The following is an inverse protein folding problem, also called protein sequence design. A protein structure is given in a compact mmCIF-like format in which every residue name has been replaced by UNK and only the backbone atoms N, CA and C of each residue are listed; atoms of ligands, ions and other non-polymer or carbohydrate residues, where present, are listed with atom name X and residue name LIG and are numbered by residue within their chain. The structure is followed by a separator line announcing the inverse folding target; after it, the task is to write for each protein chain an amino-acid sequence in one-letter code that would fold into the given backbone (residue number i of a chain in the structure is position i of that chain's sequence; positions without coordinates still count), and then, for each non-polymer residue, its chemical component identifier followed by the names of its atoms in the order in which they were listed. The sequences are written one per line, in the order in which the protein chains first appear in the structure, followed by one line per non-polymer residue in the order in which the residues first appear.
data_IF_470442057932
#
_entry.id   IF_470442057932
#
_cell.length_a   1.000
_cell.length_b   1.000
_cell.length_c   1.000
_cell.angle_alpha   90.00
_cell.angle_beta   90.00
_cell.angle_gamma   90.00
#
_symmetry.space_group_name_H-M   'P 1'
#
loop_
_entity.id
_entity.type
_entity.pdbx_description
1 polymer ?
#
# COMPACT_ATOMS: atom_id res chain seq x y z
N UNK A 1 16.26 17.41 -81.09
CA UNK A 1 16.75 16.20 -80.25
C UNK A 1 16.54 17.08 -78.94
N UNK A 2 15.95 16.68 -78.28
CA UNK A 2 15.22 16.90 -76.46
C UNK A 2 15.45 15.80 -75.61
N UNK A 3 16.36 15.46 -74.97
CA UNK A 3 16.86 14.72 -73.60
C UNK A 3 15.65 15.15 -72.17
N UNK A 4 14.68 13.93 -72.47
CA UNK A 4 13.88 13.89 -71.40
C UNK A 4 14.94 13.29 -69.90
N UNK A 5 14.96 13.87 -68.82
CA UNK A 5 15.34 13.32 -67.62
C UNK A 5 14.62 12.36 -67.10
N UNK A 6 14.36 11.40 -66.99
CA UNK A 6 13.18 10.60 -65.77
C UNK A 6 13.84 10.69 -64.24
N UNK A 7 13.56 11.36 -63.54
CA UNK A 7 13.98 11.26 -62.10
C UNK A 7 13.18 10.42 -61.18
N UNK A 8 13.15 8.78 -61.10
CA UNK A 8 12.76 8.27 -60.03
C UNK A 8 12.84 8.89 -58.70
N UNK A 9 12.10 9.01 -58.01
CA UNK A 9 12.12 9.28 -56.99
C UNK A 9 11.69 7.97 -56.38
N UNK A 10 12.81 7.54 -55.43
CA UNK A 10 12.32 6.61 -54.48
C UNK A 10 12.14 6.65 -52.78
N UNK A 11 10.73 6.61 -52.74
CA UNK A 11 10.00 6.94 -51.41
C UNK A 11 10.51 5.64 -50.29
N UNK A 12 11.53 5.44 -49.87
CA UNK A 12 11.29 4.59 -48.83
C UNK A 12 10.79 4.49 -47.56
N UNK A 13 9.91 3.30 -47.55
CA UNK A 13 8.57 3.49 -46.47
C UNK A 13 9.56 2.80 -45.39
N UNK A 14 9.82 3.72 -44.41
CA UNK A 14 10.19 3.62 -43.43
C UNK A 14 8.75 2.82 -42.24
N UNK A 15 8.73 1.64 -42.49
CA UNK A 15 8.30 0.85 -41.26
C UNK A 15 8.29 0.78 -40.06
N UNK A 16 7.58 1.84 -39.36
CA UNK A 16 7.99 2.04 -37.76
C UNK A 16 6.83 0.49 -37.55
N UNK A 17 7.91 -0.13 -37.18
CA UNK A 17 7.58 -1.88 -36.50
C UNK A 17 6.96 -0.99 -35.09
N UNK A 18 5.86 -0.94 -34.39
CA UNK A 18 5.31 -0.48 -33.55
C UNK A 18 5.20 -1.88 -32.58
N UNK A 19 6.49 -1.80 -31.41
CA UNK A 19 6.34 -2.63 -30.57
C UNK A 19 5.59 -2.61 -29.41
N UNK A 20 4.59 -3.67 -29.68
CA UNK A 20 3.53 -3.66 -28.71
C UNK A 20 4.42 -4.10 -27.41
N UNK A 21 4.29 -3.19 -26.41
CA UNK A 21 4.33 -3.65 -25.25
C UNK A 21 3.51 -4.63 -24.72
N UNK A 22 3.73 -5.57 -24.45
CA UNK A 22 3.33 -6.91 -23.76
C UNK A 22 3.01 -6.43 -22.45
N UNK A 23 1.39 -6.05 -21.70
CA UNK A 23 1.24 -6.21 -20.74
C UNK A 23 0.94 -7.50 -20.26
N UNK A 24 1.70 -7.83 -18.79
CA UNK A 24 1.78 -8.93 -18.27
C UNK A 24 0.75 -8.77 -16.40
N UNK A 25 0.35 -9.86 -16.13
CA UNK A 25 -0.13 -9.45 -14.68
C UNK A 25 0.53 -10.01 -14.03
N UNK A 26 0.83 -9.67 -12.96
CA UNK A 26 2.04 -10.03 -11.51
C UNK A 26 0.74 -10.81 -10.42
N UNK A 27 1.16 -11.95 -10.17
CA UNK A 27 0.24 -12.01 -8.64
C UNK A 27 1.25 -12.39 -7.28
N UNK A 28 1.28 -11.93 -6.71
CA UNK A 28 1.90 -12.35 -5.13
C UNK A 28 1.38 -13.24 -4.35
N UNK A 29 1.39 -14.00 -3.82
CA UNK A 29 0.91 -15.09 -2.74
C UNK A 29 1.86 -14.44 -1.65
N UNK A 30 1.67 -14.25 -0.59
CA UNK A 30 2.45 -14.03 0.93
C UNK A 30 2.14 -15.08 1.98
N UNK A 31 2.63 -15.67 2.55
CA UNK A 31 2.27 -16.60 3.56
C UNK A 31 3.41 -16.73 4.69
N UNK A 32 2.89 -17.01 5.88
CA UNK A 32 4.58 -17.38 6.91
C UNK A 32 4.88 -18.82 6.87
N UNK A 33 5.80 -18.51 7.67
CA UNK A 33 6.64 -20.35 8.15
C UNK A 33 6.01 -21.57 7.70
N UNK A 34 4.34 -21.14 8.46
CA UNK A 34 3.11 -22.42 8.41
C UNK A 34 2.84 -22.13 7.32
N UNK A 35 2.43 -21.72 6.18
CA UNK A 35 2.06 -21.28 5.34
C UNK A 35 0.48 -20.53 4.95
N UNK A 36 0.19 -19.73 6.25
CA UNK A 36 -1.04 -19.03 6.32
C UNK A 36 -0.56 -17.87 5.93
N UNK A 37 -1.61 -17.54 5.21
CA UNK A 37 -1.87 -16.08 4.55
C UNK A 37 -1.64 -15.05 5.18
N UNK A 38 -0.63 -14.60 4.57
CA UNK A 38 -0.22 -12.62 5.04
C UNK A 38 -0.86 -11.67 4.82
N UNK A 39 -2.28 -11.17 5.25
CA UNK A 39 -2.91 -9.91 4.90
C UNK A 39 -1.51 -8.84 5.36
N UNK A 40 -1.78 -7.67 4.76
CA UNK A 40 -1.35 -6.08 5.30
C UNK A 40 0.23 -6.69 5.29
N UNK A 41 0.82 -7.86 4.20
CA UNK A 41 2.17 -7.42 3.92
C UNK A 41 2.40 -6.57 2.60
N UNK A 42 3.30 -5.93 2.26
CA UNK A 42 3.71 -5.37 1.17
C UNK A 42 4.89 -5.27 0.06
N UNK A 43 4.15 -5.44 -1.14
CA UNK A 43 5.19 -6.25 -1.92
C UNK A 43 5.74 -4.67 -2.77
N UNK A 44 6.78 -4.69 -3.13
CA UNK A 44 7.78 -3.43 -4.15
C UNK A 44 8.36 -4.14 -4.97
N UNK A 45 8.43 -4.11 -6.59
CA UNK A 45 9.08 -4.48 -7.39
C UNK A 45 10.30 -3.33 -8.16
N UNK A 46 10.97 -3.43 -7.69
CA UNK A 46 12.05 -2.72 -8.97
C UNK A 46 12.43 -3.21 -10.84
N UNK A 47 12.16 -2.63 -11.49
CA UNK A 47 12.00 -3.34 -12.52
C UNK A 47 12.01 -2.46 -14.27
N UNK A 48 11.51 -2.88 -15.13
CA UNK A 48 11.65 -2.23 -16.63
C UNK A 48 10.80 -0.87 -16.44
N UNK A 49 11.15 -0.17 -17.33
CA UNK A 49 10.99 1.56 -16.84
C UNK A 49 9.74 1.70 -16.64
N UNK A 50 8.94 2.75 -15.31
CA UNK A 50 8.49 3.88 -15.68
C UNK A 50 6.68 3.77 -15.83
N UNK A 51 6.47 3.29 -15.03
CA UNK A 51 5.03 3.50 -14.53
C UNK A 51 5.27 4.34 -13.61
N UNK A 52 5.22 5.91 -13.80
CA UNK A 52 5.05 6.87 -12.56
C UNK A 52 3.34 6.14 -12.21
N UNK A 53 3.75 6.23 -10.58
CA UNK A 53 2.33 5.43 -10.44
C UNK A 53 1.01 7.25 -10.54
N UNK A 54 0.19 6.95 -10.79
CA UNK A 54 -1.02 7.54 -11.63
C UNK A 54 -1.36 8.10 -10.52
N UNK A 55 -1.53 8.31 -8.92
CA UNK A 55 -1.82 9.04 -7.77
C UNK A 55 -0.95 9.02 -6.49
N UNK A 56 -0.85 10.33 -6.81
CA UNK A 56 -0.34 11.05 -5.81
C UNK A 56 -0.85 11.53 -4.68
N UNK A 57 -2.23 10.73 -4.31
CA UNK A 57 -3.00 11.34 -3.16
C UNK A 57 -3.86 9.63 -2.56
N UNK A 58 -3.47 10.02 -1.31
CA UNK A 58 -3.78 9.01 -0.69
C UNK A 58 -4.79 9.17 0.45
N UNK A 59 -5.52 8.20 1.37
CA UNK A 59 -6.10 8.38 1.95
C UNK A 59 -5.92 7.06 3.29
N UNK A 60 -5.94 7.96 4.78
CA UNK A 60 -5.61 6.85 6.04
C UNK A 60 -6.75 7.12 7.15
N UNK A 61 -8.43 6.40 6.55
CA UNK A 61 -8.92 6.76 7.70
C UNK A 61 -8.90 6.19 9.15
N UNK A 62 -9.72 6.72 9.64
CA UNK A 62 -9.98 6.39 11.26
C UNK A 62 -11.21 5.95 12.05
N UNK A 63 -11.26 4.81 11.54
CA UNK A 63 -12.67 4.08 11.73
C UNK A 63 -12.72 3.13 12.81
N UNK A 64 -13.80 2.82 13.55
CA UNK A 64 -13.79 1.58 14.43
C UNK A 64 -12.77 1.91 15.52
N UNK A 65 -12.14 3.11 16.01
CA UNK A 65 -11.22 3.18 16.73
C UNK A 65 -9.85 1.94 16.32
N UNK A 66 -9.91 1.95 14.45
CA UNK A 66 -8.22 1.53 14.05
C UNK A 66 -7.76 2.81 13.12
N UNK A 67 -7.05 2.18 12.25
CA UNK A 67 -6.72 3.02 10.89
C UNK A 67 -6.69 2.48 9.94
N UNK A 68 -7.56 3.08 9.11
CA UNK A 68 -8.59 1.96 7.99
C UNK A 68 -7.75 2.59 6.31
N UNK A 69 -6.91 1.67 5.65
CA UNK A 69 -6.72 0.28 6.03
C UNK A 69 -5.37 0.33 7.18
N UNK A 70 -5.42 -0.82 7.78
CA UNK A 70 -4.16 -1.10 8.69
C UNK A 70 -2.85 -0.68 7.82
N UNK A 71 -2.54 -1.53 6.96
CA UNK A 71 -1.28 -0.74 6.03
C UNK A 71 -1.68 -0.04 4.56
N UNK A 72 -0.78 0.98 4.68
CA UNK A 72 -1.50 1.65 3.58
C UNK A 72 0.31 1.93 2.63
N UNK A 73 0.32 1.59 1.48
CA UNK A 73 1.47 1.46 0.65
C UNK A 73 0.97 2.58 -0.11
N UNK A 74 2.28 3.87 -0.23
CA UNK A 74 2.26 4.91 -1.65
C UNK A 74 3.85 5.18 -1.75
N UNK A 75 3.62 5.60 -2.92
CA UNK A 75 5.01 6.34 -3.57
C UNK A 75 5.13 7.70 -2.91
N UNK A 76 6.20 7.74 -2.67
CA UNK A 76 6.90 8.91 -2.38
C UNK A 76 6.42 10.45 -3.25
N UNK A 77 6.44 11.07 -2.90
CA UNK A 77 5.93 12.67 -2.53
C UNK A 77 3.78 12.91 -3.07
N UNK A 78 3.48 11.08 -2.69
CA UNK A 78 1.63 11.08 -2.01
C UNK A 78 1.38 12.21 -1.01
N UNK A 79 0.26 12.60 -1.26
CA UNK A 79 -0.34 13.57 -0.14
C UNK A 79 -1.63 12.42 0.15
N UNK A 80 -0.98 12.11 1.83
CA UNK A 80 -2.47 11.59 2.35
C UNK A 80 -3.37 12.52 3.24
N UNK A 81 -4.43 12.06 2.98
CA UNK A 81 -5.22 12.50 3.91
C UNK A 81 -5.59 12.03 5.40
N UNK A 82 -6.09 12.03 6.62
CA UNK A 82 -6.47 11.67 7.46
C UNK A 82 -7.89 11.67 7.96
N UNK A 83 -9.25 11.16 7.83
CA UNK A 83 -9.87 11.37 7.93
C UNK A 83 -10.35 11.13 9.36
N UNK A 84 -11.55 11.21 9.91
CA UNK A 84 -11.74 10.40 10.61
C UNK A 84 -13.50 10.11 11.16
N UNK A 85 -13.68 9.44 10.30
CA UNK A 85 -14.67 8.80 10.52
C UNK A 85 -15.45 8.10 11.60
N UNK A 86 -14.87 8.06 12.96
CA UNK A 86 -15.41 8.15 13.72
C UNK A 86 -16.23 8.96 14.31
N UNK A 87 -17.08 9.39 15.71
CA UNK A 87 -17.95 9.81 16.13
C UNK A 87 -17.27 10.42 17.41
N UNK A 88 -15.62 10.02 17.91
CA UNK A 88 -14.99 10.38 19.05
C UNK A 88 -14.02 11.09 18.11
N UNK A 89 -13.33 11.94 18.74
CA UNK A 89 -12.02 12.27 18.52
C UNK A 89 -10.37 11.74 18.44
N UNK A 90 -9.87 11.55 17.54
CA UNK A 90 -8.81 11.15 17.55
C UNK A 90 -7.55 11.65 17.20
N UNK A 91 -6.29 11.28 17.29
CA UNK A 91 -4.96 11.73 17.67
C UNK A 91 -4.16 11.02 16.24
N UNK A 92 -3.32 11.73 15.58
CA UNK A 92 -2.22 10.63 14.73
C UNK A 92 -1.00 11.68 14.59
N UNK A 93 -0.43 10.66 15.13
CA UNK A 93 1.17 11.19 15.44
C UNK A 93 1.95 9.77 14.43
N UNK A 94 3.46 10.30 14.43
CA UNK A 94 4.82 9.44 14.40
C UNK A 94 5.75 9.83 14.34
N UNK A 95 6.61 9.32 14.92
CA UNK A 95 7.96 9.33 15.32
C UNK A 95 8.70 8.99 14.49
N UNK A 96 8.65 8.05 13.24
CA UNK A 96 9.03 7.63 12.68
C UNK A 96 10.51 8.44 11.63
N UNK A 97 11.74 7.81 10.98
CA UNK A 97 12.51 8.62 10.48
C UNK A 97 12.13 8.97 9.19
N UNK A 98 11.18 8.28 8.78
CA UNK A 98 10.72 8.89 7.12
C UNK A 98 9.93 9.90 7.22
N UNK A 99 8.82 9.89 8.29
CA UNK A 99 8.26 11.13 8.45
C UNK A 99 7.94 11.35 9.62
N UNK A 100 8.29 12.44 10.70
CA UNK A 100 7.50 13.10 12.14
C UNK A 100 6.19 14.05 11.55
N UNK A 101 5.06 13.56 12.26
CA UNK A 101 4.38 14.55 12.39
C UNK A 101 3.31 14.39 13.85
N UNK A 102 2.31 15.42 14.00
CA UNK A 102 1.23 15.60 15.00
C UNK A 102 -0.10 15.62 14.41
N UNK A 103 -1.08 15.44 14.16
CA UNK A 103 -2.58 16.18 14.40
C UNK A 103 -2.88 15.71 15.56
N UNK A 104 -3.05 16.76 15.87
CA UNK A 104 -3.95 17.09 17.40
C UNK A 104 -5.27 16.37 17.60
N UNK A 105 -5.93 16.09 18.58
CA UNK A 105 -7.23 15.99 18.54
C UNK A 105 -8.00 16.30 17.96
N UNK A 106 -8.70 15.81 16.79
CA UNK A 106 -9.87 16.20 15.37
C UNK A 106 -10.99 15.19 15.79
N UNK A 107 -12.11 15.70 14.84
CA UNK A 107 -13.07 15.54 14.55
C UNK A 107 -13.12 15.47 13.18
N UNK A 108 -13.39 14.99 11.94
CA UNK A 108 -13.78 14.93 10.66
C UNK A 108 -12.59 15.03 9.79
N UNK A 109 -11.98 15.70 8.77
CA UNK A 109 -10.92 15.46 8.06
C UNK A 109 -10.15 17.15 8.62
N UNK A 110 -9.30 16.95 8.81
CA UNK A 110 -8.18 17.90 8.56
C UNK A 110 -8.18 18.95 7.24
N UNK A 111 -8.05 20.24 6.89
CA UNK A 111 -7.80 20.27 5.54
C UNK A 111 -6.69 20.10 4.42
N UNK A 112 -5.88 20.19 5.56
CA UNK A 112 -4.17 19.82 4.56
C UNK A 112 -4.03 18.57 4.73
N UNK A 113 -3.39 17.94 3.79
CA UNK A 113 -3.15 16.30 3.42
C UNK A 113 -1.79 16.54 3.80
N UNK A 114 -1.38 15.07 4.53
CA UNK A 114 0.38 15.39 4.33
C UNK A 114 1.43 14.80 3.41
N UNK A 115 2.60 15.95 3.55
CA UNK A 115 2.72 15.16 1.80
C UNK A 115 4.12 13.56 2.38
N UNK A 116 4.21 13.13 2.03
CA UNK A 116 5.44 11.69 1.96
C UNK A 116 5.76 11.67 1.31
N UNK A 117 7.60 12.26 1.53
CA UNK A 117 8.37 12.40 0.52
C UNK A 117 10.05 11.72 0.75
N UNK A 118 9.82 10.78 1.60
CA UNK A 118 10.92 10.31 1.75
C UNK A 118 10.38 8.67 2.29
N UNK A 119 11.01 7.68 1.34
CA UNK A 119 10.75 6.35 1.49
C UNK A 119 11.40 5.70 2.91
N UNK A 120 10.34 4.70 3.69
CA UNK A 120 10.57 4.06 4.42
C UNK A 120 9.01 3.81 5.27
N UNK A 121 9.43 3.11 6.08
CA UNK A 121 8.38 2.64 7.07
C UNK A 121 7.52 4.08 8.07
N UNK A 122 6.33 4.54 8.16
CA UNK A 122 5.90 5.21 8.81
C UNK A 122 4.86 4.84 9.74
N UNK A 123 5.03 4.43 10.98
CA UNK A 123 4.31 3.90 12.62
C UNK A 123 3.27 5.27 12.60
N UNK A 124 2.28 4.68 12.72
CA UNK A 124 1.10 5.96 13.25
C UNK A 124 0.58 5.10 14.35
N UNK A 125 0.31 6.04 15.21
CA UNK A 125 -0.25 5.98 16.81
C UNK A 125 -1.35 6.79 17.17
N UNK A 126 -1.79 6.83 18.16
CA UNK A 126 -3.23 7.51 18.61
C UNK A 126 -2.76 7.29 20.46
N UNK A 127 -2.53 8.87 20.68
CA UNK A 127 -2.42 8.41 22.32
C UNK A 127 -3.73 8.49 23.33
N UNK A 128 -4.99 8.30 22.51
CA UNK A 128 -5.99 7.70 23.83
C UNK A 128 -6.74 6.47 23.37
N UNK A 129 -6.00 5.70 21.92
CA UNK A 129 -6.15 4.33 22.12
C UNK A 129 -5.12 3.77 21.89
N UNK A 130 -4.44 2.96 23.20
CA UNK A 130 -3.02 2.75 23.03
C UNK A 130 -2.72 1.38 21.69
N UNK A 131 -3.99 0.31 21.05
CA UNK A 131 -4.37 -0.54 20.25
C UNK A 131 -4.24 0.69 19.11
N UNK A 132 -4.25 1.55 18.59
CA UNK A 132 -4.80 1.90 17.51
C UNK A 132 -2.96 2.22 16.48
N UNK A 133 -2.44 1.63 16.20
CA UNK A 133 -1.21 1.59 15.51
C UNK A 133 -2.13 1.14 14.04
N UNK A 134 -1.49 1.68 13.01
CA UNK A 134 -0.80 1.72 11.78
C UNK A 134 0.54 1.91 10.90
N UNK A 135 0.28 1.52 10.03
CA UNK A 135 1.59 1.87 8.87
C UNK A 135 1.25 2.34 7.65
N UNK A 136 2.46 3.54 7.31
CA UNK A 136 2.37 3.78 6.02
C UNK A 136 3.62 3.38 5.56
N UNK A 137 3.64 2.72 4.00
CA UNK A 137 4.92 2.18 3.64
C UNK A 137 5.18 3.40 2.43
N UNK A 138 6.20 3.82 2.60
CA UNK A 138 6.54 5.01 1.51
C UNK A 138 7.89 4.32 0.69
N UNK A 139 7.45 4.25 -0.40
CA UNK A 139 8.17 3.86 -1.80
C UNK A 139 8.69 4.67 -2.87
N UNK A 140 10.16 4.75 -2.92
CA UNK A 140 10.20 4.91 -4.73
C UNK A 140 9.91 3.96 -6.28
N UNK A 141 9.80 2.85 -5.24
CA UNK A 141 9.55 2.07 -6.47
C UNK A 141 8.25 2.01 -7.48
N UNK A 142 8.19 1.66 -8.50
CA UNK A 142 7.23 1.81 -9.57
C UNK A 142 5.81 1.04 -9.10
N UNK A 143 5.79 -0.29 -8.86
CA UNK A 143 5.15 -0.66 -8.79
C UNK A 143 4.99 -1.81 -7.42
N UNK A 144 4.29 -1.24 -6.43
CA UNK A 144 3.98 -1.68 -5.21
C UNK A 144 2.63 -2.00 -5.05
N UNK A 145 2.20 -2.59 -3.99
CA UNK A 145 1.06 -2.48 -3.18
C UNK A 145 1.12 -3.69 -2.24
N UNK A 146 -0.43 -4.01 -1.41
CA UNK A 146 -0.35 -4.56 -0.01
C UNK A 146 -1.04 -5.91 -0.75
N UNK A 147 -0.93 -6.52 -0.03
CA UNK A 147 -2.07 -7.96 0.11
C UNK A 147 -3.47 -7.82 1.23
N UNK A 148 -3.84 -8.65 0.31
CA UNK A 148 -5.52 -8.64 1.01
C UNK A 148 -5.73 -9.73 1.85
N UNK A 149 -6.60 -10.22 2.60
CA UNK A 149 -7.17 -11.30 3.71
C UNK A 149 -6.64 -12.65 3.39
N UNK A 150 -6.48 -12.87 1.81
CA UNK A 150 -5.94 -14.11 1.30
C UNK A 150 -4.74 -14.33 0.87
N UNK A 151 -3.80 -13.18 1.41
CA UNK A 151 -2.26 -12.44 1.29
C UNK A 151 -1.86 -13.16 0.10
N UNK A 152 -2.79 -12.02 -1.13
CA UNK A 152 -2.84 -12.05 -2.31
C UNK A 152 -2.79 -10.53 -2.47
N UNK A 153 -1.71 -10.18 -3.89
CA UNK A 153 -2.06 -9.04 -4.09
C UNK A 153 -1.42 -8.97 -5.79
N UNK A 154 -2.26 -8.73 -6.66
CA UNK A 154 -2.75 -8.69 -7.85
C UNK A 154 -2.01 -7.03 -8.74
N UNK A 155 -0.93 -7.58 -9.14
CA UNK A 155 -0.33 -5.96 -10.43
C UNK A 155 -0.99 -6.05 -11.85
N UNK A 156 -1.83 -5.87 -12.39
CA UNK A 156 -1.77 -6.07 -13.79
C UNK A 156 -1.28 -4.57 -14.28
N UNK A 157 -0.86 -4.74 -15.96
CA UNK A 157 -0.36 -4.22 -17.04
C UNK A 157 1.54 -4.40 -17.13
N UNK A 158 1.74 -4.77 -16.41
CA UNK A 158 3.12 -5.06 -15.88
C UNK A 158 3.68 -4.92 -16.94
N UNK A 159 5.32 -4.51 -17.75
CA UNK A 159 5.83 -4.78 -18.84
C UNK A 159 6.70 -5.97 -18.25
N UNK A 160 6.93 -6.86 -19.64
CA UNK A 160 7.16 -7.73 -19.61
C UNK A 160 9.21 -7.74 -19.34
N UNK A 161 9.96 -8.23 -18.09
CA UNK A 161 10.72 -7.70 -18.15
C UNK A 161 11.54 -8.88 -17.10
N UNK A 162 12.76 -8.35 -16.25
CA UNK A 162 13.45 -8.67 -14.93
C UNK A 162 13.14 -7.51 -13.89
N UNK A 163 12.54 -8.15 -12.63
CA UNK A 163 11.99 -7.90 -11.60
C UNK A 163 12.97 -7.86 -10.49
N UNK A 164 13.36 -6.84 -9.19
CA UNK A 164 13.69 -7.28 -7.81
C UNK A 164 12.83 -6.95 -6.88
N UNK A 165 12.28 -7.97 -6.37
CA UNK A 165 11.04 -7.75 -5.56
C UNK A 165 11.68 -7.30 -3.80
N UNK A 166 11.16 -6.54 -3.45
CA UNK A 166 11.09 -6.05 -1.54
C UNK A 166 10.20 -6.42 -1.06
N UNK A 167 9.86 -6.91 0.30
CA UNK A 167 8.67 -7.22 0.92
C UNK A 167 9.09 -6.89 2.16
N UNK A 168 7.55 -6.66 3.19
CA UNK A 168 7.70 -6.07 4.56
C UNK A 168 6.21 -6.31 4.97
N UNK A 169 6.37 -6.48 5.89
CA UNK A 169 5.40 -6.89 7.08
C UNK A 169 5.39 -6.26 8.47
N UNK A 170 4.06 -5.39 8.88
CA UNK A 170 4.43 -5.18 10.58
C UNK A 170 4.97 -6.03 11.33
N UNK A 171 4.81 -7.55 11.21
CA UNK A 171 5.38 -7.98 12.17
C UNK A 171 6.66 -8.91 12.11
N UNK A 172 7.44 -8.37 10.28
CA UNK A 172 9.35 -8.37 10.31
C UNK A 172 9.68 -8.15 11.40
N UNK A 173 10.77 -9.10 12.05
CA UNK A 173 11.41 -8.90 12.83
C UNK A 173 12.40 -7.05 12.80
N UNK A 174 12.95 -6.36 13.51
CA UNK A 174 13.50 -5.35 13.14
C UNK A 174 12.61 -4.02 12.26
N UNK A 175 11.23 -4.64 11.80
CA UNK A 175 10.73 -3.54 11.04
C UNK A 175 11.06 -3.14 9.69
N UNK A 176 12.11 -4.08 9.23
CA UNK A 176 12.82 -3.71 8.16
C UNK A 176 12.08 -4.37 6.95
N UNK A 177 12.76 -4.41 5.67
CA UNK A 177 12.50 -4.78 3.89
C UNK A 177 13.24 -5.93 3.96
N UNK A 178 12.75 -6.87 3.39
CA UNK A 178 13.66 -8.14 3.09
C UNK A 178 13.46 -8.18 1.62
N UNK A 179 14.62 -8.59 1.46
CA UNK A 179 15.10 -9.11 -0.34
C UNK A 179 13.15 -10.09 -0.71
N UNK A 180 12.73 -10.14 -1.52
CA UNK A 180 12.09 -11.11 -2.28
C UNK A 180 12.83 -12.23 -3.29
N UNK A 181 13.82 -11.84 -3.88
CA UNK A 181 14.78 -12.38 -5.02
C UNK A 181 14.33 -11.46 -6.13
N UNK A 182 14.53 -11.85 -7.31
CA UNK A 182 15.17 -11.42 -8.64
C UNK A 182 14.22 -12.85 -9.06
N UNK A 183 13.33 -11.87 -10.51
CA UNK A 183 12.55 -12.84 -11.69
C UNK A 183 12.05 -12.14 -13.05
N UNK A 184 11.97 -12.82 -13.34
CA UNK A 184 11.64 -12.24 -14.92
C UNK A 184 9.87 -12.53 -14.89
N UNK A 185 9.24 -11.53 -15.67
CA UNK A 185 7.45 -11.34 -15.50
C UNK A 185 7.24 -11.92 -17.46
N UNK A 186 6.96 -12.94 -17.27
CA UNK A 186 6.85 -13.25 -19.25
C UNK A 186 5.98 -12.51 -19.40
N UNK A 187 5.30 -12.75 -20.74
CA UNK A 187 4.06 -11.94 -21.77
C UNK A 187 2.63 -13.12 -21.08
N UNK A 188 3.45 -13.94 -20.54
CA UNK A 188 1.57 -14.76 -19.77
C UNK A 188 1.73 -14.70 -18.56
N UNK A 189 2.12 -13.83 -17.85
CA UNK A 189 1.89 -13.17 -16.45
C UNK A 189 3.03 -14.41 -15.67
N UNK A 190 3.00 -14.07 -14.43
CA UNK A 190 3.80 -14.85 -13.50
C UNK A 190 2.92 -14.98 -12.28
N UNK A 191 2.73 -15.88 -11.47
CA UNK A 191 2.44 -16.24 -9.94
C UNK A 191 3.50 -16.61 -9.12
N UNK A 192 3.82 -15.35 -7.88
CA UNK A 192 5.14 -16.07 -7.50
C UNK A 192 4.70 -16.12 -5.55
N UNK A 193 4.96 -17.34 -5.49
CA UNK A 193 4.80 -17.81 -3.71
C UNK A 193 6.02 -16.74 -3.25
N UNK A 194 6.14 -15.90 -1.88
CA UNK A 194 6.75 -16.14 -0.99
C UNK A 194 6.81 -16.20 0.63
N UNK A 195 7.42 -16.71 1.23
CA UNK A 195 7.62 -17.03 2.92
C UNK A 195 8.24 -15.69 3.07
N UNK A 196 7.79 -15.34 3.99
CA UNK A 196 8.09 -14.25 5.33
C UNK A 196 8.06 -14.91 6.70
N UNK A 197 9.29 -14.62 7.44
CA UNK A 197 9.28 -15.06 8.74
C UNK A 197 8.75 -13.46 9.61
N UNK A 198 7.42 -13.96 10.01
CA UNK A 198 6.98 -13.26 10.78
C UNK A 198 6.92 -13.31 12.26
N UNK A 199 7.04 -12.19 13.23
CA UNK A 199 7.07 -12.75 14.92
C UNK A 199 5.49 -12.35 15.02
N UNK A 200 4.43 -12.85 15.85
CA UNK A 200 3.16 -12.39 16.15
C UNK A 200 3.27 -11.54 17.64
N UNK A 201 2.99 -10.27 16.71
CA UNK A 201 3.01 -9.24 18.17
C UNK A 201 1.70 -9.73 18.78
N UNK A 202 1.42 -9.99 19.79
CA UNK A 202 0.70 -9.52 20.87
C UNK A 202 0.48 -8.27 20.97
N UNK A 203 -0.48 -7.93 19.98
CA UNK A 203 -1.21 -6.68 20.12
C UNK A 203 -2.23 -6.82 21.31
N UNK A 204 -2.29 -5.35 21.76
CA UNK A 204 -2.98 -4.88 23.41
C UNK A 204 -4.19 -4.97 22.89
N UNK A 205 -5.31 -6.11 22.96
CA UNK A 205 -6.51 -6.29 22.71
C UNK A 205 -7.46 -5.14 22.96
N UNK A 206 -7.95 -4.22 21.18
CA UNK A 206 -8.78 -3.68 21.51
C UNK A 206 -9.63 -4.44 22.03
N UNK A 207 -10.33 -3.27 23.65
CA UNK A 207 -11.40 -3.62 24.19
C UNK A 207 -12.58 -3.94 23.78
N UNK A 208 -13.00 -5.42 24.06
CA UNK A 208 -14.36 -5.62 23.51
C UNK A 208 -15.52 -4.49 23.66
N UNK A 209 -15.63 -4.32 22.56
CA UNK A 209 -17.11 -2.86 22.28
C UNK A 209 -18.28 -3.67 23.43
N UNK A 210 -18.52 -2.39 24.27
CA UNK A 210 -19.42 -2.53 25.72
C UNK A 210 -20.76 -2.92 24.64
N UNK A 211 -21.19 -4.24 25.19
CA UNK A 211 -22.04 -4.56 24.97
C UNK A 211 -23.48 -3.59 25.13
N UNK A 212 -24.28 -3.33 23.91
CA UNK A 212 -25.05 -2.29 23.79
C UNK A 212 -26.43 -3.07 24.43
N UNK A 213 -26.33 -1.93 25.79
CA UNK A 213 -27.52 -2.24 26.51
C UNK A 213 -27.33 -2.60 27.74
N UNK A 214 -26.11 -2.20 28.58
CA UNK A 214 -25.57 -2.14 29.90
C UNK A 214 -26.13 -0.88 30.78
N UNK A 215 -25.96 0.54 30.75
CA UNK A 215 -26.08 1.50 31.55
C UNK A 215 -27.42 2.11 31.34
N UNK A 216 -28.24 1.95 29.81
CA UNK A 216 -29.42 2.66 29.64
C UNK A 216 -30.03 1.67 30.74
N UNK A 217 -30.48 0.60 30.26
CA UNK A 217 -31.34 -0.44 30.65
C UNK A 217 -31.32 -0.89 32.32
N UNK A 218 -30.22 -0.72 32.89
CA UNK A 218 -30.26 -0.64 34.18
C UNK A 218 -30.97 0.57 34.60
N UNK A 219 -30.71 1.51 34.26
CA UNK A 219 -31.46 2.74 34.43
C UNK A 219 -33.05 2.68 34.95
N UNK A 220 -33.36 2.54 33.65
CA UNK A 220 -34.91 2.15 33.50
C UNK A 220 -35.49 1.47 34.31
N UNK A 221 -34.68 -0.06 34.50
CA UNK A 221 -35.39 -0.84 35.63
C UNK A 221 -35.48 -0.36 36.77
N UNK A 222 -34.14 0.10 37.29
CA UNK A 222 -34.52 0.83 38.44
C UNK A 222 -35.31 1.82 39.03
N UNK A 223 -35.76 2.21 38.19
CA UNK A 223 -36.92 3.74 37.99
C UNK A 223 -38.28 2.93 38.20
N UNK A 224 -38.68 1.44 37.91
CA UNK A 224 -40.03 1.65 38.17
C UNK A 224 -40.55 0.11 38.75
N UNK A 225 -39.24 0.12 39.70
CA UNK A 225 -39.36 -0.63 40.69
C UNK A 225 -39.56 0.06 42.43
#
# INVERSE_FOLDING_TARGET
MTNLFISALLAGLWMMSAVSASAATFTAQLVDKQGKPLADAVVTLKGPPDATPAALKASMDQRDQEFAPHVLAVHTSTQVKFPNSDNIRHQVYSFSPAKRFELRLYEGTPSEPLLFDKPGVVVLGCNIHDWMVGYIYVTDEPWFGVTDSNGQLKLDQMPVGHYQATLWHPQIEDMQPVSGGEFDIPAAGLTQRFTLSVVPVAVDDKPAKPATGGFGDAFHKAAHE
#
